data_IF_088147525607
#
_entry.id   IF_088147525607
#
_cell.length_a   1.000
_cell.length_b   1.000
_cell.length_c   1.000
_cell.angle_alpha   90.00
_cell.angle_beta   90.00
_cell.angle_gamma   90.00
#
_symmetry.space_group_name_H-M   'P 1'
#
loop_
_entity.id
_entity.type
_entity.pdbx_description
1 polymer ?
#
# COMPACT_ATOMS: atom_id res chain seq x y z
N UNK A 1 -8.36 -26.18 -12.90
CA UNK A 1 -9.90 -27.04 -12.84
C UNK A 1 -9.94 -28.25 -11.63
N UNK A 2 -8.73 -28.82 -11.64
CA UNK A 2 -8.92 -30.20 -10.69
C UNK A 2 -9.37 -29.56 -9.32
N UNK A 3 -8.68 -28.58 -8.83
CA UNK A 3 -9.09 -27.82 -7.73
C UNK A 3 -10.18 -27.10 -7.46
N UNK A 4 -10.51 -26.58 -8.19
CA UNK A 4 -11.83 -25.93 -8.10
C UNK A 4 -13.17 -26.80 -8.21
N UNK A 5 -13.05 -28.27 -8.73
CA UNK A 5 -13.81 -29.11 -8.48
C UNK A 5 -13.86 -29.83 -7.68
N UNK A 6 -12.20 -30.20 -6.93
CA UNK A 6 -12.25 -30.40 -5.12
C UNK A 6 -12.98 -29.52 -4.42
N UNK A 7 -13.07 -28.12 -4.35
CA UNK A 7 -13.85 -27.19 -3.76
C UNK A 7 -15.20 -26.78 -3.71
N UNK A 8 -15.64 -27.57 -4.35
CA UNK A 8 -17.08 -28.32 -4.37
C UNK A 8 -17.80 -26.95 -6.09
N UNK A 9 -17.26 -26.24 -6.44
CA UNK A 9 -17.16 -25.70 -7.58
C UNK A 9 -18.53 -26.92 -8.73
N UNK A 10 -18.96 -26.71 -9.14
CA UNK A 10 -19.41 -27.38 -10.87
C UNK A 10 -18.34 -26.84 -12.29
N UNK A 11 -18.53 -28.16 -12.85
CA UNK A 11 -17.58 -28.00 -14.09
C UNK A 11 -17.64 -26.75 -14.95
N UNK A 12 -19.05 -26.30 -15.22
CA UNK A 12 -19.04 -24.95 -15.95
C UNK A 12 -18.60 -23.78 -15.50
N UNK A 13 -19.19 -23.54 -13.96
CA UNK A 13 -18.25 -22.49 -13.53
C UNK A 13 -16.58 -22.83 -13.02
N UNK A 14 -16.12 -23.85 -12.80
CA UNK A 14 -14.99 -23.96 -12.92
C UNK A 14 -13.79 -23.87 -14.57
N UNK A 15 -14.37 -23.81 -15.46
CA UNK A 15 -14.56 -23.32 -17.15
C UNK A 15 -14.76 -21.91 -17.00
N UNK A 16 -15.74 -21.15 -16.79
CA UNK A 16 -16.19 -19.85 -16.58
C UNK A 16 -14.73 -19.11 -15.79
N UNK A 17 -14.29 -19.47 -15.02
CA UNK A 17 -13.27 -18.64 -13.81
C UNK A 17 -11.80 -19.00 -15.01
N UNK A 18 -12.10 -19.64 -15.60
CA UNK A 18 -10.61 -20.34 -16.53
C UNK A 18 -10.83 -19.43 -17.44
N UNK A 19 -12.13 -19.32 -18.43
CA UNK A 19 -12.47 -18.41 -19.74
C UNK A 19 -12.03 -16.64 -19.14
N UNK A 20 -12.54 -16.50 -18.06
CA UNK A 20 -11.99 -14.73 -17.54
C UNK A 20 -10.56 -14.69 -17.51
N UNK A 21 -9.75 -15.61 -16.82
CA UNK A 21 -8.58 -15.64 -17.04
C UNK A 21 -7.85 -15.38 -17.93
N UNK A 22 -8.21 -15.90 -19.32
CA UNK A 22 -7.54 -16.20 -20.79
C UNK A 22 -8.20 -14.78 -21.14
N UNK A 23 -8.95 -13.74 -20.73
CA UNK A 23 -9.18 -12.90 -21.14
C UNK A 23 -8.59 -11.59 -21.01
N UNK A 24 -7.80 -11.50 -19.82
CA UNK A 24 -7.17 -10.57 -19.64
C UNK A 24 -5.86 -11.03 -19.38
N UNK A 25 -4.64 -10.05 -20.03
CA UNK A 25 -3.54 -9.92 -20.40
C UNK A 25 -2.60 -10.46 -18.68
N UNK A 26 -2.13 -10.88 -17.73
CA UNK A 26 -1.29 -11.27 -16.95
C UNK A 26 -0.26 -9.70 -17.36
N UNK A 27 -0.02 -8.64 -16.77
CA UNK A 27 0.41 -7.59 -16.52
C UNK A 27 1.71 -7.90 -16.01
N UNK A 28 1.81 -8.99 -14.40
CA UNK A 28 2.87 -8.55 -13.84
C UNK A 28 2.87 -7.34 -12.88
N UNK A 29 2.69 -6.43 -13.27
CA UNK A 29 2.95 -4.96 -12.92
C UNK A 29 2.61 -4.63 -11.42
N UNK A 30 1.76 -6.20 -10.85
CA UNK A 30 1.01 -5.58 -9.19
C UNK A 30 1.97 -6.62 -8.20
N UNK A 31 2.52 -5.45 -7.07
CA UNK A 31 3.05 -6.20 -5.90
C UNK A 31 2.30 -7.49 -5.24
N UNK A 32 1.07 -7.44 -5.84
CA UNK A 32 0.54 -8.91 -5.18
C UNK A 32 -0.28 -9.15 -6.64
N UNK A 33 -0.24 -10.50 -6.86
CA UNK A 33 -1.34 -11.08 -8.49
C UNK A 33 -2.28 -11.59 -7.25
N UNK A 34 -3.52 -11.34 -7.81
CA UNK A 34 -4.91 -10.98 -6.82
C UNK A 34 -5.24 -10.79 -6.05
N UNK A 35 -4.84 -8.91 -6.62
CA UNK A 35 -5.69 -7.91 -5.76
C UNK A 35 -5.55 -6.91 -6.62
N UNK A 36 -7.18 -6.14 -6.70
CA UNK A 36 -7.23 -5.14 -8.16
C UNK A 36 -7.21 -6.06 -9.46
N UNK A 37 -7.30 -7.27 -9.27
CA UNK A 37 -7.54 -7.77 -11.01
C UNK A 37 -8.34 -9.04 -10.87
N UNK A 38 -8.20 -9.91 -11.93
CA UNK A 38 -9.08 -10.76 -12.34
C UNK A 38 -9.09 -11.94 -11.42
N UNK A 39 -7.72 -12.36 -10.46
CA UNK A 39 -7.88 -13.21 -9.73
C UNK A 39 -8.49 -12.71 -8.13
N UNK A 40 -7.96 -11.85 -8.12
CA UNK A 40 -8.91 -10.86 -6.92
C UNK A 40 -10.58 -11.04 -6.76
N UNK A 41 -11.06 -10.79 -8.17
CA UNK A 41 -12.25 -10.93 -8.81
C UNK A 41 -13.09 -12.13 -8.32
N UNK A 42 -12.29 -13.23 -8.71
CA UNK A 42 -12.48 -14.41 -8.79
C UNK A 42 -12.13 -14.45 -7.76
N UNK A 43 -11.48 -14.82 -6.67
CA UNK A 43 -10.80 -15.14 -4.82
C UNK A 43 -11.93 -14.32 -4.51
N UNK A 44 -12.88 -13.37 -4.43
CA UNK A 44 -13.73 -12.56 -3.46
C UNK A 44 -15.25 -13.07 -3.94
N UNK A 45 -15.08 -14.05 -5.23
CA UNK A 45 -16.53 -14.44 -5.34
C UNK A 45 -16.20 -16.37 -4.83
N UNK A 46 -15.44 -16.91 -4.70
CA UNK A 46 -14.77 -18.03 -4.12
C UNK A 46 -15.18 -17.98 -2.53
N UNK A 47 -14.76 -17.07 -2.16
CA UNK A 47 -14.60 -16.39 -0.49
C UNK A 47 -16.63 -16.89 -0.24
N UNK A 48 -16.92 -16.27 -0.89
CA UNK A 48 -18.37 -16.37 -0.84
C UNK A 48 -19.46 -17.55 -1.24
N UNK A 49 -19.26 -18.20 -2.42
CA UNK A 49 -20.14 -19.25 -2.83
C UNK A 49 -19.07 -20.86 -2.40
N UNK A 50 -17.59 -20.74 -1.96
CA UNK A 50 -17.40 -21.99 -1.85
C UNK A 50 -16.74 -21.97 -0.50
N UNK A 51 -16.28 -23.41 -0.45
CA UNK A 51 -15.48 -23.57 0.96
C UNK A 51 -13.96 -24.01 0.28
N UNK A 52 -13.58 -23.16 -0.71
CA UNK A 52 -11.79 -23.17 -0.77
C UNK A 52 -11.34 -22.61 0.15
N UNK A 53 -9.93 -23.06 0.41
CA UNK A 53 -8.79 -22.67 0.92
C UNK A 53 -8.42 -21.25 0.01
N UNK A 54 -8.40 -20.19 0.69
CA UNK A 54 -8.58 -19.14 0.04
C UNK A 54 -6.85 -19.08 -0.87
N UNK A 55 -6.07 -19.13 0.04
CA UNK A 55 -4.57 -19.64 -0.07
C UNK A 55 -4.61 -20.23 -0.90
N UNK A 56 -4.37 -21.40 -1.26
CA UNK A 56 -4.01 -22.40 -1.85
C UNK A 56 -4.96 -22.20 -3.65
N UNK A 57 -5.94 -21.63 -3.18
CA UNK A 57 -6.85 -21.12 -4.92
C UNK A 57 -6.05 -20.15 -5.55
N UNK A 58 -5.96 -19.18 -4.65
CA UNK A 58 -5.02 -17.94 -5.16
C UNK A 58 -3.67 -18.07 -6.30
N UNK A 59 -2.55 -18.86 -5.47
CA UNK A 59 -1.29 -19.72 -5.77
C UNK A 59 -1.71 -20.46 -7.03
N UNK A 60 -2.82 -21.21 -7.19
CA UNK A 60 -2.95 -22.04 -8.37
C UNK A 60 -3.64 -20.77 -9.79
N UNK A 61 -4.51 -20.20 -9.08
CA UNK A 61 -5.16 -18.78 -10.35
C UNK A 61 -4.37 -18.20 -10.82
N UNK A 62 -3.23 -17.62 -9.98
CA UNK A 62 -1.84 -17.45 -10.40
C UNK A 62 -1.33 -17.62 -11.53
N UNK A 63 -1.17 -19.17 -11.14
CA UNK A 63 -0.02 -20.10 -11.88
C UNK A 63 -0.95 -20.33 -13.35
N UNK A 64 -2.06 -20.62 -13.42
CA UNK A 64 -3.19 -20.17 -14.27
C UNK A 64 -2.87 -19.69 -15.37
N UNK A 65 -3.54 -18.15 -14.66
CA UNK A 65 -3.33 -16.88 -15.66
C UNK A 65 -1.84 -16.14 -16.35
N UNK A 66 -0.88 -16.96 -15.24
CA UNK A 66 0.62 -16.67 -16.09
C UNK A 66 0.57 -17.33 -17.47
N UNK A 67 -0.01 -19.08 -17.23
CA UNK A 67 0.37 -19.55 -18.01
C UNK A 67 -0.97 -19.83 -19.22
N UNK A 68 -2.09 -19.37 -19.28
CA UNK A 68 -2.85 -18.99 -20.42
C UNK A 68 -2.62 -17.36 -20.89
N UNK A 69 -2.16 -16.59 -20.32
CA UNK A 69 -1.50 -15.37 -21.18
C UNK A 69 -0.42 -15.49 -21.36
N UNK A 70 0.57 -16.75 -21.82
CA UNK A 70 1.52 -17.72 -22.12
C UNK A 70 1.44 -18.02 -23.61
N UNK A 71 0.03 -18.69 -23.57
CA UNK A 71 -0.29 -19.34 -24.52
C UNK A 71 -0.98 -18.35 -25.70
N UNK A 72 -1.49 -17.39 -25.52
CA UNK A 72 -2.26 -16.43 -26.31
C UNK A 72 -1.23 -16.02 -27.57
N UNK A 73 -1.22 -16.13 -28.90
CA UNK A 73 -0.68 -15.63 -29.58
C UNK A 73 -1.45 -14.41 -29.81
N UNK A 74 0.14 -13.41 -29.99
CA UNK A 74 -0.08 -11.85 -30.32
C UNK A 74 -1.05 -11.64 -31.51
N UNK A 75 -2.00 -10.72 -30.77
CA UNK A 75 -2.93 -10.07 -31.38
C UNK A 75 -2.86 -8.70 -31.21
N UNK A 76 -2.82 -8.22 -32.47
CA UNK A 76 -2.85 -6.31 -31.82
C UNK A 76 -4.22 -5.19 -31.69
N UNK A 77 -4.29 -5.37 -31.01
CA UNK A 77 -5.28 -4.11 -30.74
C UNK A 77 -4.98 -3.18 -29.60
N UNK A 78 -4.90 -1.97 -30.15
CA UNK A 78 -5.99 -1.05 -30.43
C UNK A 78 -6.55 -0.41 -29.38
N UNK A 79 -5.59 0.44 -28.45
CA UNK A 79 -5.97 1.66 -27.55
C UNK A 79 -7.19 2.63 -28.31
N UNK A 80 -8.40 2.62 -27.81
CA UNK A 80 -9.53 3.54 -27.55
C UNK A 80 -10.55 3.74 -26.52
N UNK A 81 -10.36 4.50 -25.29
CA UNK A 81 -11.13 5.44 -24.43
C UNK A 81 -10.96 6.82 -24.44
N UNK A 82 -12.14 7.76 -24.70
CA UNK A 82 -11.80 9.19 -24.68
C UNK A 82 -11.52 10.41 -23.57
N UNK A 83 -10.53 11.06 -23.55
CA UNK A 83 -10.62 11.81 -22.44
C UNK A 83 -12.29 12.60 -22.11
N UNK A 84 -11.98 12.43 -21.06
CA UNK A 84 -13.10 13.41 -20.15
C UNK A 84 -12.58 14.45 -19.75
N UNK A 85 -13.19 15.92 -19.88
CA UNK A 85 -12.74 17.34 -19.77
C UNK A 85 -12.55 17.98 -18.24
N UNK A 86 -11.50 17.97 -17.91
CA UNK A 86 -11.40 18.43 -15.84
C UNK A 86 -11.34 20.52 -16.86
N UNK A 87 -12.56 20.81 -16.45
CA UNK A 87 -12.85 22.40 -16.40
C UNK A 87 -12.25 22.86 -15.02
N UNK A 88 -10.90 23.71 -15.02
CA UNK A 88 -11.24 23.98 -14.21
C UNK A 88 -11.98 25.82 -13.51
N UNK A 89 -12.59 26.22 -12.11
CA UNK A 89 -13.39 26.98 -11.54
C UNK A 89 -13.12 27.51 -10.53
N UNK A 90 -12.07 28.19 -10.04
CA UNK A 90 -11.73 28.64 -8.34
C UNK A 90 -12.69 30.43 -8.59
N UNK A 91 -13.27 30.39 -7.37
CA UNK A 91 -13.64 31.92 -7.03
C UNK A 91 -14.57 31.73 -5.64
N UNK A 92 -14.36 31.94 -4.43
CA UNK A 92 -14.81 32.84 -3.15
C UNK A 92 -15.77 32.38 -2.67
N UNK A 93 -15.89 32.45 -1.64
CA UNK A 93 -16.64 32.85 -1.08
C UNK A 93 -18.09 32.88 -0.75
N UNK A 94 -18.78 31.92 -0.30
CA UNK A 94 -20.28 32.06 0.29
C UNK A 94 -20.44 31.91 1.55
N UNK A 95 -20.29 33.21 2.58
CA UNK A 95 -21.63 33.43 3.69
C UNK A 95 -23.10 32.91 3.10
N UNK A 96 -23.64 32.10 3.70
CA UNK A 96 -25.27 31.79 4.39
C UNK A 96 -25.54 33.28 4.39
N UNK A 97 -26.56 33.04 3.49
CA UNK A 97 -27.52 33.97 3.49
C UNK A 97 -29.16 34.07 4.67
N UNK A 98 -28.86 33.47 5.63
CA UNK A 98 -30.07 33.13 6.57
C UNK A 98 -29.30 33.03 8.07
N UNK A 99 -28.34 33.49 8.47
CA UNK A 99 -28.44 33.95 9.59
C UNK A 99 -29.13 34.20 10.82
N UNK A 100 -29.05 32.22 10.92
CA UNK A 100 -29.76 31.81 12.01
C UNK A 100 -28.92 30.49 12.45
N UNK A 101 -28.09 31.18 13.50
CA UNK A 101 -27.29 30.21 14.30
C UNK A 101 -28.11 29.66 15.46
N UNK A 102 -28.39 28.23 15.22
CA UNK A 102 -28.57 27.07 16.17
C UNK A 102 -27.63 27.54 17.38
N UNK A 103 -27.75 27.89 18.41
CA UNK A 103 -27.40 27.21 19.63
C UNK A 103 -27.81 25.83 20.18
N UNK A 104 -26.76 25.44 20.12
CA UNK A 104 -27.25 23.70 20.22
C UNK A 104 -27.16 23.64 21.85
N UNK A 105 -26.52 24.66 22.17
CA UNK A 105 -26.53 24.25 23.93
C UNK A 105 -27.53 24.60 24.81
N UNK A 106 -28.30 25.81 24.04
CA UNK A 106 -29.88 26.07 24.74
C UNK A 106 -30.77 24.88 23.88
N UNK A 107 -30.55 24.50 22.92
CA UNK A 107 -31.41 23.69 22.31
C UNK A 107 -31.78 21.98 23.28
N UNK A 108 -30.22 22.02 23.67
CA UNK A 108 -30.32 20.64 25.06
C UNK A 108 -30.77 21.14 25.99
N UNK A 109 -30.67 22.30 26.72
CA UNK A 109 -31.31 22.69 27.57
C UNK A 109 -32.82 22.57 27.69
N UNK A 110 -33.50 22.83 26.75
CA UNK A 110 -34.43 23.19 26.05
C UNK A 110 -35.48 21.62 26.39
N UNK A 111 -34.62 20.73 25.46
CA UNK A 111 -35.33 19.70 25.73
C UNK A 111 -35.30 18.63 27.27
N UNK A 112 -34.14 19.25 27.99
CA UNK A 112 -33.84 18.20 29.16
C UNK A 112 -35.08 19.10 30.37
N UNK A 113 -35.13 20.51 30.34
CA UNK A 113 -35.77 21.12 31.20
C UNK A 113 -37.73 20.30 30.45
N UNK A 114 -38.06 20.07 29.01
CA UNK A 114 -39.36 19.66 28.64
C UNK A 114 -39.16 18.07 29.37
N UNK A 115 -38.32 17.24 29.34
CA UNK A 115 -38.16 15.82 29.88
C UNK A 115 -38.35 16.46 31.57
N UNK A 116 -37.75 17.07 32.26
CA UNK A 116 -38.17 17.18 33.47
C UNK A 116 -39.67 17.80 34.15
N UNK A 117 -40.18 17.90 33.46
CA UNK A 117 -41.40 18.85 33.89
C UNK A 117 -42.51 17.97 33.04
N UNK A 118 -42.67 16.74 32.78
CA UNK A 118 -42.75 15.68 32.10
C UNK A 118 -43.42 15.47 31.21
N UNK A 119 -43.09 16.47 30.08
CA UNK A 119 -43.67 16.31 28.64
C UNK A 119 -43.44 15.19 27.91
N UNK A 120 -43.93 15.00 27.10
CA UNK A 120 -44.44 14.13 25.97
C UNK A 120 -43.20 13.93 25.15
N UNK A 121 -42.06 12.57 25.20
CA UNK A 121 -40.77 12.59 24.41
C UNK A 121 -41.21 12.64 23.15
N UNK A 122 -41.93 12.54 22.58
CA UNK A 122 -41.51 12.19 21.24
C UNK A 122 -42.00 13.45 20.07
N UNK A 123 -42.71 14.68 21.01
CA UNK A 123 -43.05 16.19 20.47
C UNK A 123 -41.49 16.63 20.89
N UNK A 124 -40.78 16.36 21.86
CA UNK A 124 -40.16 17.08 22.36
C UNK A 124 -39.02 17.34 22.12
N UNK A 125 -38.29 15.57 21.12
CA UNK A 125 -37.41 15.09 20.40
C UNK A 125 -37.63 15.89 18.99
N UNK A 126 -38.99 15.38 18.57
CA UNK A 126 -39.38 16.23 17.19
C UNK A 126 -39.16 18.01 17.27
N UNK A 127 -39.17 18.57 18.30
CA UNK A 127 -39.00 20.02 18.85
C UNK A 127 -37.22 20.42 18.87
N UNK A 128 -36.44 19.36 19.15
CA UNK A 128 -35.62 19.67 19.44
C UNK A 128 -34.55 19.34 18.16
N UNK A 129 -34.91 18.16 17.48
CA UNK A 129 -34.54 18.83 16.14
C UNK A 129 -34.99 19.36 15.33
N UNK A 130 -36.11 19.92 15.17
CA UNK A 130 -36.78 21.43 14.53
C UNK A 130 -35.95 22.37 14.73
N UNK A 131 -35.25 22.78 16.35
CA UNK A 131 -34.38 23.40 16.71
C UNK A 131 -33.03 23.71 16.15
N UNK A 132 -32.71 22.26 15.75
CA UNK A 132 -30.91 22.05 15.43
C UNK A 132 -31.54 22.34 13.73
N UNK A 133 -32.06 21.78 13.24
CA UNK A 133 -32.72 22.75 11.96
C UNK A 133 -32.65 20.82 10.84
N UNK A 134 -32.70 20.26 11.78
CA UNK A 134 -32.77 18.94 11.31
C UNK A 134 -34.12 17.90 10.61
N UNK A 135 -34.42 18.72 10.54
CA UNK A 135 -36.51 18.54 9.74
C UNK A 135 -35.49 17.69 8.64
N UNK A 136 -36.59 16.19 8.22
CA UNK A 136 -36.29 15.31 7.08
C UNK A 136 -37.00 15.94 6.02
N UNK A 137 -36.03 16.81 5.46
CA UNK A 137 -36.27 16.87 4.25
C UNK A 137 -35.62 15.96 3.51
N UNK A 138 -35.46 14.79 2.66
CA UNK A 138 -34.98 14.39 1.30
C UNK A 138 -34.57 15.70 0.43
N UNK A 139 -34.04 16.65 1.22
CA UNK A 139 -32.99 17.21 0.15
C UNK A 139 -31.72 15.92 -0.08
N UNK A 140 -31.74 16.04 -1.51
CA UNK A 140 -30.29 15.05 -1.38
C UNK A 140 -29.63 16.13 -0.97
N UNK A 141 -28.33 14.98 0.00
CA UNK A 141 -27.15 15.91 0.42
C UNK A 141 -26.43 16.39 -0.43
N UNK A 142 -26.56 17.47 -1.78
CA UNK A 142 -26.07 17.65 -3.07
C UNK A 142 -24.98 18.94 -1.67
N UNK A 143 -24.12 18.64 -1.11
CA UNK A 143 -23.24 19.43 -0.07
C UNK A 143 -22.69 18.21 0.75
N UNK A 144 -22.47 17.10 1.10
CA UNK A 144 -21.76 16.47 1.67
C UNK A 144 -20.83 15.99 0.44
N UNK A 145 -19.56 16.56 0.18
CA UNK A 145 -18.74 16.46 -0.84
C UNK A 145 -18.80 14.47 -0.71
N UNK A 146 -18.59 14.16 -1.95
CA UNK A 146 -18.54 12.50 -1.98
C UNK A 146 -17.65 12.24 -1.00
N UNK A 147 -18.14 11.35 -0.23
CA UNK A 147 -17.54 10.58 1.48
C UNK A 147 -15.75 10.35 0.76
N UNK A 148 -14.54 10.88 1.22
CA UNK A 148 -13.58 11.07 0.92
C UNK A 148 -13.06 9.36 0.65
N UNK A 149 -12.60 9.32 -1.08
CA UNK A 149 -12.54 7.89 -1.54
C UNK A 149 -11.32 7.79 -0.58
N UNK A 150 -11.38 6.62 -0.41
CA UNK A 150 -9.80 6.32 0.85
C UNK A 150 -9.58 5.24 0.31
N UNK A 151 -8.09 4.99 0.33
CA UNK A 151 -7.95 4.00 -0.61
C UNK A 151 -7.91 2.51 0.18
N UNK A 152 -8.48 1.83 0.76
CA UNK A 152 -8.89 0.80 1.53
C UNK A 152 -8.88 1.38 3.39
N UNK A 153 -8.76 0.75 4.34
CA UNK A 153 -9.15 0.65 5.61
C UNK A 153 -7.72 1.29 5.97
N UNK A 154 -6.26 1.18 5.73
CA UNK A 154 -5.24 1.44 6.29
C UNK A 154 -5.15 2.93 5.77
N UNK A 155 -5.55 3.63 4.48
CA UNK A 155 -5.50 4.60 4.18
C UNK A 155 -6.93 5.53 5.37
N UNK A 156 -7.59 5.12 5.38
CA UNK A 156 -8.29 5.90 6.16
C UNK A 156 -7.79 5.87 7.92
N UNK A 157 -7.18 4.97 8.62
CA UNK A 157 -6.30 5.29 9.43
C UNK A 157 -5.65 5.77 9.50
N UNK A 158 -4.98 6.20 8.24
CA UNK A 158 -3.67 6.96 7.96
C UNK A 158 -4.35 8.74 8.24
N UNK A 159 -5.16 8.79 7.30
CA UNK A 159 -5.70 10.04 7.65
C UNK A 159 -6.46 10.53 8.79
N UNK A 160 -6.89 9.60 9.89
CA UNK A 160 -7.46 9.65 11.35
C UNK A 160 -6.43 10.20 12.18
N UNK A 161 -5.06 9.37 11.73
CA UNK A 161 -3.59 9.58 12.84
C UNK A 161 -3.26 11.25 12.21
N UNK A 162 -3.12 11.75 10.89
CA UNK A 162 -2.70 13.04 10.42
C UNK A 162 -3.71 14.04 11.41
N UNK A 163 -5.33 13.65 10.84
CA UNK A 163 -6.51 14.57 11.60
C UNK A 163 -5.64 15.05 13.00
N UNK A 164 -5.59 13.90 14.11
CA UNK A 164 -5.24 13.83 15.69
C UNK A 164 -4.02 14.65 15.65
N UNK A 165 -3.07 14.03 15.52
CA UNK A 165 -1.62 14.86 15.06
C UNK A 165 -1.78 16.13 14.22
N UNK A 166 -2.53 16.39 13.71
CA UNK A 166 -2.91 18.15 13.59
C UNK A 166 -3.54 18.98 14.40
N UNK A 167 -4.43 18.44 15.26
CA UNK A 167 -4.98 18.92 16.41
C UNK A 167 -4.71 19.06 18.06
N UNK A 168 -4.23 18.15 17.95
CA UNK A 168 -2.47 18.01 19.08
C UNK A 168 -1.43 18.74 18.82
N UNK A 169 -1.33 19.36 17.95
CA UNK A 169 -0.01 20.42 17.65
C UNK A 169 -0.87 21.24 16.67
N UNK A 170 0.00 22.41 16.71
CA UNK A 170 -0.34 23.97 16.25
C UNK A 170 -0.07 23.97 14.45
N UNK A 171 -1.11 23.35 14.04
CA UNK A 171 -1.41 23.45 12.79
C UNK A 171 -0.61 22.87 11.50
N UNK A 172 0.96 23.21 12.08
CA UNK A 172 2.18 22.86 11.12
C UNK A 172 2.39 21.43 11.17
N UNK A 173 1.96 20.79 11.80
CA UNK A 173 1.89 18.80 11.90
C UNK A 173 1.40 18.35 11.04
N UNK A 174 0.43 18.84 10.71
CA UNK A 174 -0.38 17.95 9.65
C UNK A 174 0.24 17.77 8.15
N UNK A 175 1.15 18.72 7.95
CA UNK A 175 1.85 18.77 6.68
C UNK A 175 3.13 17.49 6.61
N UNK A 176 3.86 17.42 8.30
CA UNK A 176 4.64 16.90 8.41
C UNK A 176 4.23 15.08 8.23
N UNK A 177 3.11 14.94 8.45
CA UNK A 177 2.89 13.60 8.66
C UNK A 177 2.13 12.89 7.13
N UNK A 178 2.31 13.74 6.19
CA UNK A 178 1.29 13.93 4.38
C UNK A 178 2.75 12.71 4.04
N UNK A 179 3.65 12.72 4.51
CA UNK A 179 4.56 10.83 3.72
C UNK A 179 3.85 9.75 3.68
N UNK A 180 3.35 9.74 5.41
CA UNK A 180 2.34 8.44 5.64
C UNK A 180 1.39 8.09 4.55
N UNK A 181 0.81 9.08 3.74
CA UNK A 181 -0.36 8.53 2.77
C UNK A 181 -0.04 7.34 2.04
N UNK A 182 1.25 7.76 1.60
CA UNK A 182 2.13 6.49 0.48
C UNK A 182 2.08 5.26 1.32
N UNK A 183 2.02 4.83 2.45
CA UNK A 183 1.53 3.80 3.61
C UNK A 183 -0.09 3.46 3.06
N UNK A 184 -0.93 4.15 3.07
CA UNK A 184 -2.37 4.49 2.77
C UNK A 184 -2.63 3.57 1.40
N UNK A 185 -1.51 3.68 0.37
CA UNK A 185 -1.35 2.99 -1.03
C UNK A 185 -0.83 2.05 -1.00
N UNK A 186 0.20 1.78 -0.22
CA UNK A 186 0.35 0.26 0.21
C UNK A 186 0.07 -0.97 0.69
N UNK A 187 -1.03 -0.32 1.70
CA UNK A 187 -2.28 -0.56 2.28
C UNK A 187 -3.65 -0.83 1.62
N UNK A 188 -3.64 -0.43 0.44
CA UNK A 188 -5.04 -0.31 -0.21
C UNK A 188 -5.33 -1.43 0.08
N UNK A 189 -4.63 -2.86 -0.03
CA UNK A 189 -5.59 -4.32 0.13
C UNK A 189 -5.87 -4.73 1.14
N UNK A 190 -5.15 -4.12 2.07
CA UNK A 190 -5.66 -4.99 3.50
C UNK A 190 -7.15 -4.44 4.19
N UNK A 191 -7.70 -5.35 3.79
CA UNK A 191 -9.16 -5.51 4.05
C UNK A 191 -9.43 -5.35 5.74
N UNK A 192 -9.19 -5.58 6.60
CA UNK A 192 -9.20 -5.18 8.25
C UNK A 192 -8.12 -4.44 8.57
N UNK A 193 -8.01 -3.54 9.29
CA UNK A 193 -7.20 -2.96 10.46
C UNK A 193 -6.39 -4.20 10.75
N UNK A 194 -7.19 -5.27 12.01
CA UNK A 194 -6.18 -6.02 12.68
C UNK A 194 -5.36 -6.44 11.92
N UNK A 195 -5.30 -6.39 10.22
CA UNK A 195 -4.44 -7.66 9.45
C UNK A 195 -3.38 -6.52 9.25
N UNK A 196 -3.11 -5.22 9.31
CA UNK A 196 -1.81 -4.61 9.24
C UNK A 196 -0.55 -5.23 10.78
N UNK A 197 0.36 -5.50 9.92
CA UNK A 197 1.62 -6.19 10.85
C UNK A 197 2.45 -5.52 10.87
N UNK A 198 3.65 -5.69 11.74
CA UNK A 198 5.08 -5.28 12.12
C UNK A 198 5.81 -5.72 10.23
N UNK A 199 5.01 -7.16 10.03
CA UNK A 199 5.86 -7.63 8.54
C UNK A 199 5.62 -6.43 7.36
N UNK A 200 4.26 -6.31 7.31
CA UNK A 200 3.88 -5.07 6.03
C UNK A 200 4.50 -4.22 6.39
N UNK A 201 4.81 -3.42 7.75
CA UNK A 201 5.43 -2.22 7.67
C UNK A 201 6.80 -2.60 7.32
N UNK A 202 7.51 -3.45 7.45
CA UNK A 202 8.76 -3.89 6.90
C UNK A 202 8.54 -3.58 5.56
N UNK A 203 7.67 -4.58 4.74
CA UNK A 203 7.66 -4.49 3.39
C UNK A 203 7.34 -3.53 2.73
N UNK A 204 6.61 -2.78 3.35
CA UNK A 204 6.84 -1.34 2.94
C UNK A 204 7.71 -0.30 2.89
N UNK A 205 8.61 -0.46 4.05
CA UNK A 205 9.99 0.53 3.86
C UNK A 205 10.98 0.04 3.17
N UNK A 206 11.05 -1.49 3.44
CA UNK A 206 12.19 -1.83 2.57
C UNK A 206 12.02 -2.83 1.05
N UNK A 207 11.31 -2.80 0.65
CA UNK A 207 10.67 -3.04 -0.54
C UNK A 207 10.06 -1.76 -1.21
N UNK A 208 8.53 -2.06 -1.49
CA UNK A 208 7.57 -1.00 -1.66
C UNK A 208 8.27 0.18 -2.20
N UNK A 209 8.81 0.66 -0.95
CA UNK A 209 8.97 2.79 -0.73
C UNK A 209 10.21 1.97 -1.66
N UNK A 210 11.96 1.42 -1.72
CA UNK A 210 12.58 2.10 -2.50
C UNK A 210 11.90 1.21 -4.04
N UNK A 211 11.02 0.34 -4.41
CA UNK A 211 10.70 0.30 -5.80
C UNK A 211 9.67 0.81 -6.76
N UNK A 212 9.15 1.84 -5.91
CA UNK A 212 8.49 2.92 -5.90
C UNK A 212 8.98 4.55 -6.31
N UNK A 213 9.81 4.09 -5.99
CA UNK A 213 10.68 6.21 -5.78
C UNK A 213 10.04 6.81 -4.90
N UNK A 214 9.15 6.09 -3.27
CA UNK A 214 8.78 6.89 -2.75
C UNK A 214 9.39 7.52 -2.11
N UNK A 215 10.77 7.63 -1.53
CA UNK A 215 11.67 8.41 -0.91
C UNK A 215 13.05 8.77 -2.08
N UNK A 216 13.21 9.11 -2.12
CA UNK A 216 14.00 10.80 -3.10
C UNK A 216 15.34 10.54 -2.74
N UNK A 217 15.35 10.70 -0.88
CA UNK A 217 16.77 10.92 -0.67
C UNK A 217 16.67 10.53 0.48
N UNK A 218 17.83 10.83 1.57
CA UNK A 218 18.06 10.54 3.02
C UNK A 218 17.15 10.94 4.00
N UNK A 219 16.87 12.04 3.52
CA UNK A 219 16.24 13.36 4.68
C UNK A 219 14.58 12.99 4.67
N UNK A 220 13.62 12.48 3.57
CA UNK A 220 12.81 11.93 3.02
C UNK A 220 12.86 10.64 3.92
N UNK A 221 13.47 9.61 3.86
CA UNK A 221 13.60 8.62 4.66
C UNK A 221 13.45 8.89 5.87
N UNK A 222 14.39 9.43 6.64
CA UNK A 222 14.15 10.20 7.72
C UNK A 222 12.94 10.76 8.37
N UNK A 223 12.36 11.54 7.73
CA UNK A 223 11.19 12.05 7.87
C UNK A 223 10.12 10.40 7.93
N UNK A 224 10.23 9.39 6.97
CA UNK A 224 8.99 9.16 6.75
C UNK A 224 9.33 7.84 8.04
N UNK A 225 10.43 7.35 8.22
CA UNK A 225 10.47 6.30 9.46
C UNK A 225 10.25 7.18 10.91
N UNK A 226 10.51 8.47 11.06
CA UNK A 226 9.86 9.59 12.57
C UNK A 226 8.65 9.45 12.23
N UNK A 227 8.02 9.81 11.34
CA UNK A 227 6.52 9.84 11.15
C UNK A 227 5.85 8.64 11.19
N UNK A 228 6.50 7.35 11.09
CA UNK A 228 5.83 5.89 10.91
C UNK A 228 6.31 5.26 12.61
N UNK A 229 7.00 6.29 13.03
CA UNK A 229 7.72 5.90 14.40
C UNK A 229 5.79 6.36 15.70
N UNK A 230 6.14 7.26 15.24
CA UNK A 230 4.75 8.30 16.09
C UNK A 230 4.10 7.43 15.55
N UNK A 231 2.94 7.08 14.07
CA UNK A 231 2.12 6.69 13.47
C UNK A 231 1.79 5.05 14.74
N UNK A 232 2.85 4.22 14.74
CA UNK A 232 3.01 2.71 15.37
C UNK A 232 2.38 3.03 16.65
N UNK A 233 2.95 4.10 17.52
CA UNK A 233 2.50 4.70 18.92
C UNK A 233 1.41 4.63 19.17
N UNK A 234 0.91 5.54 18.29
CA UNK A 234 -0.77 6.21 18.12
C UNK A 234 -1.58 5.18 17.94
N UNK A 235 -0.98 4.55 17.01
CA UNK A 235 -2.09 2.68 16.38
C UNK A 235 -1.92 1.43 18.12
N UNK A 236 -1.21 1.63 18.82
CA UNK A 236 -0.98 1.28 20.21
C UNK A 236 -1.92 2.05 21.39
N UNK A 237 -1.64 3.31 21.17
CA UNK A 237 -2.31 3.73 22.29
C UNK A 237 -3.98 4.14 22.30
N UNK A 238 -4.46 4.60 20.91
CA UNK A 238 -6.09 4.44 20.37
C UNK A 238 -6.46 3.58 19.71
N UNK A 239 -5.51 3.00 18.72
CA UNK A 239 -6.10 2.22 17.85
C UNK A 239 -6.20 0.61 18.92
N UNK A 240 -5.28 0.27 19.88
CA UNK A 240 -5.26 -1.00 20.18
C UNK A 240 -4.34 -1.96 19.20
N UNK A 241 -3.62 -1.64 18.32
CA UNK A 241 -2.95 -2.53 17.64
C UNK A 241 -1.36 -2.22 17.88
N UNK A 242 -0.54 -3.82 18.46
CA UNK A 242 0.50 -4.06 18.80
C UNK A 242 1.45 -3.41 17.84
N UNK A 243 1.31 -2.60 16.92
CA UNK A 243 2.33 -2.35 15.97
C UNK A 243 3.94 -1.72 16.55
N UNK A 244 3.80 -1.14 17.19
CA UNK A 244 5.11 -0.71 18.07
C UNK A 244 5.85 -1.35 18.73
N UNK A 245 4.99 -2.35 19.70
CA UNK A 245 5.89 -3.62 20.14
C UNK A 245 6.35 -4.48 18.99
N UNK A 246 5.82 -4.63 18.08
CA UNK A 246 6.45 -5.86 17.34
C UNK A 246 7.38 -4.85 16.27
N UNK A 247 6.93 -4.27 15.66
CA UNK A 247 8.07 -3.23 14.48
C UNK A 247 9.21 -2.19 14.98
N UNK A 248 9.53 -1.93 16.35
CA UNK A 248 10.67 -1.38 16.90
C UNK A 248 11.89 -1.60 16.72
N UNK A 249 12.38 -2.82 16.66
CA UNK A 249 13.34 -3.56 16.47
C UNK A 249 13.79 -3.27 15.00
N UNK A 250 12.60 -3.46 13.87
CA UNK A 250 13.30 -3.35 12.16
C UNK A 250 12.84 -1.85 12.09
N UNK A 251 12.24 -0.62 12.54
CA UNK A 251 12.58 0.59 12.85
C UNK A 251 13.50 0.67 13.09
N UNK A 252 14.19 0.30 14.25
CA UNK A 252 15.91 0.98 14.51
C UNK A 252 16.98 0.54 13.38
N UNK A 253 16.45 -0.49 12.46
CA UNK A 253 17.78 -0.57 12.20
C UNK A 253 17.67 0.00 10.81
N UNK A 254 16.34 -0.11 10.37
CA UNK A 254 15.79 0.89 8.77
C UNK A 254 15.83 2.34 9.37
N UNK A 255 16.12 3.05 10.09
CA UNK A 255 17.01 4.28 10.75
C UNK A 255 18.03 4.42 10.16
N UNK A 256 19.21 3.56 9.94
CA UNK A 256 20.52 3.95 9.48
C UNK A 256 20.43 3.49 8.32
N UNK A 257 19.69 2.58 7.81
CA UNK A 257 19.90 1.79 6.34
C UNK A 257 18.93 2.26 5.36
N UNK A 258 17.49 2.31 5.34
CA UNK A 258 16.51 3.34 4.42
C UNK A 258 17.20 4.66 3.95
N UNK A 259 17.95 5.98 4.82
CA UNK A 259 17.93 6.59 4.45
C UNK A 259 19.29 7.01 2.92
N UNK A 260 19.76 5.86 3.60
CA UNK A 260 21.34 5.58 2.78
C UNK A 260 20.65 4.75 1.11
N UNK A 261 20.11 3.84 1.76
CA UNK A 261 19.22 3.63 0.61
C UNK A 261 18.68 4.55 -0.77
N UNK A 262 17.98 5.28 0.12
CA UNK A 262 17.39 6.20 -0.74
C UNK A 262 18.26 7.30 -1.55
N UNK A 263 19.50 7.55 -1.15
CA UNK A 263 20.81 7.40 -1.81
C UNK A 263 21.51 6.95 -3.08
N UNK A 264 21.31 5.81 -2.37
CA UNK A 264 21.70 4.74 -3.33
C UNK A 264 21.08 4.51 -4.81
N UNK A 265 19.63 4.23 -4.17
CA UNK A 265 18.54 4.46 -5.64
C UNK A 265 18.48 5.36 -6.57
N UNK A 266 18.67 6.97 -5.57
CA UNK A 266 19.28 8.18 -6.55
C UNK A 266 20.11 8.17 -7.43
N UNK A 267 20.82 7.31 -7.15
CA UNK A 267 22.35 7.06 -8.06
C UNK A 267 22.49 5.95 -9.10
N UNK A 268 21.49 5.05 -8.98
CA UNK A 268 21.34 4.30 -9.80
C UNK A 268 21.59 3.90 -11.16
N UNK A 269 22.23 3.34 -11.85
CA UNK A 269 22.41 2.72 -13.61
C UNK A 269 20.98 3.17 -14.35
N UNK A 270 19.98 2.32 -14.28
CA UNK A 270 18.46 2.68 -14.46
C UNK A 270 17.35 2.18 -13.92
N UNK A 271 16.30 2.56 -14.22
CA UNK A 271 14.88 2.36 -13.38
C UNK A 271 14.08 1.89 -13.88
N UNK A 272 14.48 2.12 -15.29
CA UNK A 272 13.37 0.87 -15.84
C UNK A 272 13.01 -0.30 -16.31
N UNK A 273 14.09 -1.10 -16.06
CA UNK A 273 14.03 -2.45 -15.68
C UNK A 273 14.07 -3.36 -14.58
N UNK A 274 13.18 -2.82 -13.54
CA UNK A 274 13.51 -3.38 -11.94
C UNK A 274 12.94 -4.97 -12.27
N UNK A 275 12.04 -5.45 -13.16
CA UNK A 275 10.84 -6.51 -12.75
C UNK A 275 12.20 -7.72 -13.04
N UNK A 276 13.35 -7.64 -14.49
CA UNK A 276 14.33 -8.27 -15.11
C UNK A 276 15.20 -8.61 -14.25
N UNK A 277 15.85 -8.11 -13.14
CA UNK A 277 17.28 -8.06 -12.47
C UNK A 277 17.23 -9.14 -11.52
N UNK A 278 18.87 -9.86 -11.71
CA UNK A 278 19.10 -10.79 -10.73
C UNK A 278 19.32 -10.58 -9.46
N UNK A 279 18.46 -11.18 -8.09
CA UNK A 279 18.76 -10.24 -7.01
C UNK A 279 20.40 -10.68 -5.76
N UNK A 280 21.07 -10.20 -5.77
CA UNK A 280 22.30 -9.80 -5.02
C UNK A 280 22.62 -9.17 -3.70
N UNK A 281 23.29 -9.64 -2.49
CA UNK A 281 23.27 -9.82 -1.30
C UNK A 281 24.91 -9.12 -1.61
N UNK A 282 25.29 -7.99 -0.96
CA UNK A 282 26.30 -7.30 -1.10
C UNK A 282 27.23 -7.77 0.05
N UNK A 283 28.31 -8.42 -0.11
CA UNK A 283 29.01 -9.08 0.80
C UNK A 283 30.43 -7.88 1.17
N UNK A 284 30.55 -7.32 0.56
CA UNK A 284 31.69 -5.47 0.58
C UNK A 284 31.87 -4.86 -0.49
N UNK A 285 31.95 -3.43 -0.58
CA UNK A 285 32.08 -2.53 -1.25
C UNK A 285 33.13 -1.94 -0.92
N UNK A 286 34.45 -1.39 -1.98
CA UNK A 286 35.40 -1.09 -2.35
C UNK A 286 35.78 0.06 -3.18
N UNK A 287 36.27 1.05 -3.36
CA UNK A 287 36.45 2.05 -4.00
C UNK A 287 35.63 1.77 -5.99
N UNK A 288 34.27 1.48 -5.42
CA UNK A 288 33.77 0.79 -7.56
C UNK A 288 33.29 -0.06 -7.32
N UNK A 289 34.02 -1.40 -6.61
CA UNK A 289 34.29 -2.98 -6.87
C UNK A 289 33.00 -2.91 -5.74
N UNK A 290 31.93 -4.30 -5.89
CA UNK A 290 31.48 -4.97 -5.21
C UNK A 290 31.72 -6.37 -5.17
N UNK A 291 31.47 -6.87 -4.13
CA UNK A 291 31.50 -8.33 -3.99
C UNK A 291 30.35 -9.02 -3.76
N UNK A 292 29.67 -9.50 -4.52
CA UNK A 292 28.24 -10.24 -4.07
C UNK A 292 27.64 -11.54 -4.15
N UNK A 293 26.90 -11.56 -3.57
CA UNK A 293 26.13 -12.99 -3.56
C UNK A 293 24.99 -13.30 -4.01
N UNK A 294 24.71 -14.30 -4.83
CA UNK A 294 23.64 -14.33 -5.80
C UNK A 294 22.38 -15.05 -4.57
N UNK A 295 21.37 -14.20 -4.50
CA UNK A 295 20.21 -14.32 -3.51
C UNK A 295 19.44 -15.18 -4.35
N UNK A 296 19.79 -16.67 -4.62
CA UNK A 296 19.15 -17.95 -4.97
C UNK A 296 18.31 -17.53 -6.33
N UNK A 297 18.90 -17.39 -7.28
CA UNK A 297 18.00 -17.67 -8.85
C UNK A 297 16.91 -19.24 -8.25
N UNK A 298 15.70 -19.13 -9.44
CA UNK A 298 15.13 -19.54 -9.33
C UNK A 298 15.80 -21.53 -9.41
N UNK A 299 14.79 -22.16 -8.57
CA UNK A 299 14.97 -23.73 -8.20
C UNK A 299 14.98 -24.42 -9.66
N UNK A 300 14.61 -23.68 -10.97
CA UNK A 300 14.53 -24.57 -12.41
C UNK A 300 15.78 -24.92 -12.28
N UNK A 301 16.96 -24.53 -11.53
CA UNK A 301 18.08 -25.11 -12.44
C UNK A 301 19.03 -26.45 -11.83
N UNK A 302 17.82 -26.78 -11.03
CA UNK A 302 18.97 -27.70 -9.76
C UNK A 302 19.96 -27.84 -9.45
N UNK A 303 20.56 -26.87 -9.05
CA UNK A 303 21.72 -26.28 -8.26
C UNK A 303 21.34 -26.24 -6.82
N UNK A 304 22.79 -27.17 -6.30
CA UNK A 304 22.41 -27.93 -5.00
C UNK A 304 22.02 -26.35 -3.92
N UNK A 305 21.32 -26.14 -3.35
CA UNK A 305 21.00 -24.94 -2.74
C UNK A 305 22.07 -24.50 -1.64
N UNK A 306 23.31 -25.40 -1.34
CA UNK A 306 24.37 -25.31 -0.61
C UNK A 306 25.39 -24.50 -1.03
N UNK A 307 25.61 -23.57 -2.22
CA UNK A 307 26.88 -23.10 -2.74
C UNK A 307 26.13 -21.76 -3.37
N UNK A 308 25.90 -20.96 -3.03
CA UNK A 308 25.72 -19.60 -3.41
C UNK A 308 26.85 -18.88 -4.47
N UNK A 309 26.92 -18.64 -5.53
CA UNK A 309 28.03 -18.27 -6.11
C UNK A 309 28.45 -16.95 -5.90
N UNK A 310 29.52 -16.65 -5.39
CA UNK A 310 30.13 -15.11 -5.31
C UNK A 310 30.28 -14.58 -6.41
N UNK A 311 30.06 -13.39 -6.67
CA UNK A 311 30.73 -12.85 -8.32
C UNK A 311 30.82 -11.42 -7.73
N UNK A 312 31.62 -10.57 -8.88
CA UNK A 312 31.95 -8.77 -8.73
C UNK A 312 31.35 -8.42 -9.27
N UNK A 313 31.53 -7.15 -9.24
CA UNK A 313 30.76 -6.08 -9.94
C UNK A 313 30.93 -5.02 -10.02
N UNK A 314 31.34 -4.03 -11.21
CA UNK A 314 31.99 -2.89 -10.55
C UNK A 314 30.50 -1.90 -11.02
N UNK A 315 30.25 -0.44 -9.94
CA UNK A 315 29.50 0.39 -9.90
C UNK A 315 29.86 1.31 -10.40
N UNK A 316 29.47 2.74 -10.26
CA UNK A 316 29.92 3.69 -10.21
C UNK A 316 30.78 3.93 -8.79
N UNK A 317 31.59 4.94 -8.84
CA UNK A 317 32.03 5.44 -6.97
C UNK A 317 31.28 5.88 -6.12
N UNK A 318 30.33 6.96 -6.83
CA UNK A 318 29.42 8.04 -5.98
C UNK A 318 27.95 7.05 -5.72
N UNK A 319 27.65 5.65 -6.48
CA UNK A 319 26.84 4.36 -5.88
C UNK A 319 27.44 3.95 -4.54
N UNK A 320 28.49 3.42 -5.14
CA UNK A 320 29.02 2.66 -4.04
C UNK A 320 29.17 3.45 -2.69
N UNK A 321 29.49 4.60 -2.56
CA UNK A 321 29.80 5.37 -1.05
C UNK A 321 28.70 4.93 -0.48
N UNK A 322 26.98 4.57 -0.95
CA UNK A 322 25.71 4.29 -0.31
C UNK A 322 25.68 3.15 0.01
N UNK A 323 26.26 2.14 -0.74
CA UNK A 323 26.32 0.61 -0.53
C UNK A 323 27.03 0.43 0.75
N UNK A 324 26.40 -0.94 1.19
CA UNK A 324 26.92 -1.46 2.37
C UNK A 324 27.00 -2.92 2.77
N UNK A 325 27.60 -3.47 3.29
CA UNK A 325 28.10 -4.87 3.38
C UNK A 325 26.20 -5.22 3.99
N UNK A 326 25.70 -6.21 3.77
CA UNK A 326 24.74 -7.28 3.81
C UNK A 326 23.41 -6.58 3.39
N UNK A 327 23.66 -4.93 2.15
CA UNK A 327 22.68 -4.51 1.42
C UNK A 327 21.78 -5.61 0.19
N UNK A 328 20.67 -5.53 -0.08
CA UNK A 328 20.39 -6.04 -1.57
C UNK A 328 20.33 -5.35 -2.53
N UNK A 329 20.53 -6.03 -4.05
CA UNK A 329 21.09 -5.33 -5.33
C UNK A 329 20.29 -5.86 -6.02
N UNK A 330 18.87 -5.31 -6.80
CA UNK A 330 18.72 -5.74 -7.72
C UNK A 330 19.20 -5.46 -9.44
N UNK A 331 19.90 -5.98 -10.17
CA UNK A 331 20.56 -5.87 -11.47
C UNK A 331 20.80 -6.75 -11.70
N UNK A 332 21.74 -6.06 -12.91
CA UNK A 332 22.20 -6.87 -14.20
C UNK A 332 23.94 -6.89 -14.23
N UNK A 333 25.08 -7.97 -14.45
CA UNK A 333 26.01 -8.17 -14.47
C UNK A 333 26.26 -8.09 -15.51
N UNK A 334 27.05 -6.92 -16.56
CA UNK A 334 27.20 -6.88 -17.89
C UNK A 334 28.57 -7.72 -18.69
N UNK A 335 28.51 -8.04 -19.76
CA UNK A 335 29.93 -8.65 -19.74
C UNK A 335 31.10 -8.32 -19.73
N UNK A 336 30.62 -6.95 -19.44
CA UNK A 336 32.16 -5.59 -19.61
C UNK A 336 32.52 -5.95 -17.98
N UNK A 337 32.01 -6.48 -16.54
CA UNK A 337 31.79 -6.67 -15.76
C UNK A 337 31.53 -5.37 -14.68
N UNK A 338 30.69 -4.59 -15.32
CA UNK A 338 30.24 -3.75 -14.50
C UNK A 338 28.71 -3.94 -14.63
N UNK A 339 27.93 -3.55 -13.41
CA UNK A 339 26.53 -4.26 -12.63
C UNK A 339 25.81 -2.62 -13.09
N UNK A 340 24.88 -3.04 -13.82
CA UNK A 340 23.58 -1.97 -13.81
C UNK A 340 22.91 -2.30 -12.69
N UNK A 341 22.62 -1.26 -11.88
CA UNK A 341 21.95 -1.44 -10.51
C UNK A 341 20.66 -0.70 -11.08
N UNK A 342 19.27 -2.00 -10.99
CA UNK A 342 18.01 -0.95 -11.10
C UNK A 342 17.40 -0.82 -10.09
N UNK A 343 17.63 -1.50 -8.69
CA UNK A 343 16.98 -0.99 -7.24
C UNK A 343 18.26 -1.66 -5.88
N UNK A 344 18.17 -0.86 -4.85
CA UNK A 344 19.26 -1.02 -3.70
C UNK A 344 17.99 -1.42 -2.85
N UNK A 345 17.86 -2.40 -1.88
CA UNK A 345 17.13 -2.66 -0.14
C UNK A 345 17.75 -2.68 0.45
N UNK A 346 17.22 -2.45 1.61
CA UNK A 346 18.31 -2.11 3.16
C UNK A 346 18.30 -3.71 3.46
N UNK A 347 19.09 -4.03 3.91
CA UNK A 347 19.86 -5.26 4.44
C UNK A 347 18.42 -5.97 5.36
N UNK A 348 17.54 -5.06 5.83
CA UNK A 348 16.01 -5.42 6.88
C UNK A 348 15.41 -6.13 5.88
N UNK A 349 15.88 -5.94 3.94
CA UNK A 349 14.58 -6.63 3.62
C UNK A 349 15.04 -8.36 3.37
N UNK A 350 15.65 -8.68 3.91
CA UNK A 350 16.63 -9.96 3.76
C UNK A 350 15.59 -11.27 4.03
N UNK A 351 14.76 -11.07 5.33
CA UNK A 351 13.94 -11.95 5.54
C UNK A 351 13.22 -11.94 4.35
N UNK A 352 12.31 -11.37 3.35
CA UNK A 352 11.53 -10.85 2.68
C UNK A 352 12.13 -11.30 1.57
N UNK A 353 13.15 -12.15 0.85
CA UNK A 353 13.68 -12.48 -0.36
C UNK A 353 14.25 -13.89 0.20
N UNK A 354 13.79 -14.55 1.22
CA UNK A 354 14.50 -16.02 1.67
C UNK A 354 12.93 -17.13 1.80
#
# INVERSE_FOLDING_TARGET
RACLLAGGLDEELGDEILGRLALVPYTGEGPVAGAGDVVGEILDELAFDSDLELGAARRLLVAAWRESSAAAPESPLESGLPAGTVEAGGRAGMRDENGVTSDPTRAVAQLRAGLEAGGEPEALYRQFEQSLGLEEGDAPLDGIGAAPDFPGVVGALVEEFIWDAGRAGEGEQAGYYACLRKLGRFGGDIGVVDNLSALDLLRFCALWVPEHDEVRNGDEGRELLAALGRFCRWCEEEQGLALRAEFTTQLRGLADSLPRIAEANRRRTRAEEEEHGTLYEVLAAEHGQLTLCLVAADSSTGTSPEVRPEVSGEVTPELAEWLASGDYLRGRLLADGRLAVYCSYPPEAGPLFA
#
